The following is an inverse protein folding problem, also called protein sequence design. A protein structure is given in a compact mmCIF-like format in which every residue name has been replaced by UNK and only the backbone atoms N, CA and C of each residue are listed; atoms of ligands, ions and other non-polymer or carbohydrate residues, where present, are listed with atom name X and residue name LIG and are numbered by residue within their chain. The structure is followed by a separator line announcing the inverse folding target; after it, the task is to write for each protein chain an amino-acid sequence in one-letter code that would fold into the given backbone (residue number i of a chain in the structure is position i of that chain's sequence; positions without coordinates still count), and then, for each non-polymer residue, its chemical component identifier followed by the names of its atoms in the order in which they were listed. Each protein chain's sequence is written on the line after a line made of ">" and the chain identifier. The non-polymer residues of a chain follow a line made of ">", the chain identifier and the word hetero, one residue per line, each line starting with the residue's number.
data_IF_131975271767
#
_entry.id   IF_131975271767
#
_cell.length_a   1.000
_cell.length_b   1.000
_cell.length_c   1.000
_cell.angle_alpha   90.00
_cell.angle_beta   90.00
_cell.angle_gamma   90.00
#
_symmetry.space_group_name_H-M   'P 1'
#
loop_
_entity.id
_entity.type
_entity.pdbx_description
1 polymer ?
#
# COMPACT_ATOMS: atom_id res chain seq x y z
N UNK A 1 -17.18 -5.38 -2.79
CA UNK A 1 -17.50 -6.58 -2.76
C UNK A 1 -16.28 -7.86 -2.47
N UNK A 2 -15.65 -8.08 -3.77
CA UNK A 2 -14.20 -8.45 -3.39
C UNK A 2 -13.16 -8.19 -2.52
N UNK A 3 -13.21 -6.87 -2.07
CA UNK A 3 -11.35 -6.28 -0.87
C UNK A 3 -12.42 -7.39 0.53
N UNK A 4 -13.37 -6.74 0.60
CA UNK A 4 -14.57 -7.49 1.64
C UNK A 4 -13.71 -8.83 2.20
N UNK A 5 -14.09 -9.37 1.07
CA UNK A 5 -14.11 -11.26 1.29
C UNK A 5 -13.06 -11.59 1.57
N UNK A 6 -11.31 -10.40 0.51
CA UNK A 6 -10.45 -11.05 1.33
C UNK A 6 -9.98 -10.59 2.42
N UNK A 7 -10.30 -9.30 2.81
CA UNK A 7 -10.28 -8.89 4.36
C UNK A 7 -10.64 -9.65 5.11
N UNK A 8 -11.77 -10.55 4.94
CA UNK A 8 -12.59 -11.46 6.35
C UNK A 8 -11.97 -12.14 6.52
N UNK A 9 -11.56 -13.71 5.16
CA UNK A 9 -10.95 -14.76 4.63
C UNK A 9 -9.45 -14.35 5.27
N UNK A 10 -8.68 -13.58 5.16
CA UNK A 10 -7.47 -13.20 5.76
C UNK A 10 -7.55 -12.95 7.30
N UNK A 11 -8.65 -12.28 7.77
CA UNK A 11 -8.94 -12.04 9.38
C UNK A 11 -8.65 -13.22 9.63
N UNK A 12 -9.54 -14.50 9.08
CA UNK A 12 -10.33 -15.82 9.87
C UNK A 12 -9.05 -16.60 9.63
N UNK A 13 -8.03 -16.43 9.14
CA UNK A 13 -6.78 -17.48 8.85
C UNK A 13 -5.60 -16.89 9.98
N UNK A 14 -5.91 -15.79 10.54
CA UNK A 14 -4.87 -15.58 11.47
C UNK A 14 -3.65 -14.45 10.87
N UNK A 15 -4.22 -13.93 9.47
CA UNK A 15 -3.09 -12.70 9.07
C UNK A 15 -4.19 -11.59 8.66
N UNK A 16 -4.55 -10.98 9.56
CA UNK A 16 -4.77 -9.50 9.24
C UNK A 16 -4.38 -8.95 7.83
N UNK A 17 -4.96 -8.27 6.82
CA UNK A 17 -4.34 -7.46 5.85
C UNK A 17 -4.35 -5.80 6.53
N UNK A 18 -2.82 -5.62 6.66
CA UNK A 18 -2.27 -4.72 6.99
C UNK A 18 -3.07 -3.44 5.96
N UNK A 19 -2.27 -3.06 4.88
CA UNK A 19 -2.96 -1.94 3.93
C UNK A 19 -3.16 -2.66 2.55
N UNK A 20 -3.93 -1.54 1.42
CA UNK A 20 -4.35 -1.68 0.40
C UNK A 20 -3.75 -0.78 -0.56
N UNK A 21 -3.05 -1.50 -1.77
CA UNK A 21 -2.04 -0.17 -2.65
C UNK A 21 -3.19 -0.49 -3.64
N UNK A 22 -3.70 0.87 -4.39
CA UNK A 22 -4.55 0.87 -5.36
C UNK A 22 -3.20 0.45 -6.72
N UNK A 23 -3.75 -0.13 -8.06
CA UNK A 23 -3.25 0.29 -8.82
C UNK A 23 -3.46 1.84 -9.65
N UNK A 24 -1.50 2.05 -10.12
CA UNK A 24 -1.60 3.39 -9.84
C UNK A 24 -0.83 3.35 -11.24
N UNK A 25 -1.21 4.21 -12.23
CA UNK A 25 0.23 3.94 -13.47
C UNK A 25 1.36 5.26 -13.13
N UNK A 26 1.60 5.96 -12.56
CA UNK A 26 2.52 6.46 -12.31
C UNK A 26 3.24 5.55 -11.53
N UNK A 27 3.29 4.54 -11.07
CA UNK A 27 4.31 3.21 -10.62
C UNK A 27 4.84 2.31 -11.85
N UNK A 28 4.08 2.68 -13.16
CA UNK A 28 4.55 1.96 -14.22
C UNK A 28 5.10 2.79 -14.89
N UNK A 29 4.97 4.04 -15.04
CA UNK A 29 5.77 5.30 -15.78
C UNK A 29 7.22 5.04 -14.79
N UNK A 30 7.40 5.49 -13.20
CA UNK A 30 8.54 5.33 -12.54
C UNK A 30 9.15 4.51 -12.88
N UNK A 31 8.88 2.94 -12.75
CA UNK A 31 9.58 1.88 -13.29
C UNK A 31 10.19 2.32 -14.61
N UNK A 32 9.28 2.55 -15.55
CA UNK A 32 10.25 2.76 -17.15
C UNK A 32 11.29 3.52 -17.07
N UNK A 33 11.07 4.47 -16.24
CA UNK A 33 12.27 6.11 -16.00
C UNK A 33 13.01 5.56 -15.53
N UNK A 34 12.88 4.38 -14.53
CA UNK A 34 14.09 3.29 -13.66
C UNK A 34 14.43 4.45 -12.29
N UNK A 35 12.86 5.46 -11.91
CA UNK A 35 12.78 6.40 -10.94
C UNK A 35 12.06 5.27 -9.92
N UNK A 36 12.51 5.77 -8.73
CA UNK A 36 11.48 5.35 -7.90
C UNK A 36 9.83 5.96 -7.67
N UNK A 37 8.80 5.21 -7.21
CA UNK A 37 7.38 5.81 -7.16
C UNK A 37 7.27 7.42 -6.63
N UNK A 38 7.85 7.19 -5.03
CA UNK A 38 7.99 8.34 -4.46
C UNK A 38 8.79 9.44 -4.67
N UNK A 39 10.14 9.62 -6.13
CA UNK A 39 10.82 10.45 -6.37
C UNK A 39 10.03 10.93 -7.57
N UNK A 40 9.21 10.02 -7.81
CA UNK A 40 8.74 10.22 -9.28
C UNK A 40 7.37 11.60 -9.15
N UNK A 41 6.05 10.84 -8.18
CA UNK A 41 5.07 11.48 -7.93
C UNK A 41 4.84 11.33 -6.85
N UNK A 42 5.58 12.31 -5.58
CA UNK A 42 4.87 11.92 -4.11
C UNK A 42 3.41 11.67 -3.63
N UNK A 43 2.45 12.62 -4.60
CA UNK A 43 1.18 12.47 -4.26
C UNK A 43 0.54 11.18 -5.37
N UNK A 44 1.47 10.34 -5.67
CA UNK A 44 0.26 9.34 -6.19
C UNK A 44 -0.35 8.31 -5.33
N UNK A 45 -1.47 8.05 -5.19
CA UNK A 45 -2.58 7.07 -4.35
C UNK A 45 -1.44 6.23 -3.88
N UNK A 46 -0.83 5.56 -4.65
CA UNK A 46 0.06 4.13 -4.35
C UNK A 46 1.40 4.44 -3.36
N UNK A 47 1.89 5.72 -3.46
CA UNK A 47 2.72 6.14 -2.28
C UNK A 47 2.24 6.21 -1.45
N UNK A 48 0.85 7.52 -0.98
CA UNK A 48 0.25 7.62 -0.33
C UNK A 48 -0.33 6.34 0.45
N UNK A 49 -0.91 5.41 -0.05
CA UNK A 49 -1.27 3.90 0.62
C UNK A 49 -0.09 3.11 1.23
N UNK A 50 0.98 3.44 0.79
CA UNK A 50 2.85 2.69 1.58
C UNK A 50 3.25 3.88 2.45
N UNK A 51 2.81 5.07 2.46
CA UNK A 51 3.02 5.83 3.11
C UNK A 51 2.21 5.80 4.71
N UNK A 52 0.69 5.35 4.53
CA UNK A 52 0.23 5.16 5.72
C UNK A 52 0.26 3.84 6.31
N UNK A 53 0.73 2.44 5.08
CA UNK A 53 0.85 1.84 5.52
C UNK A 53 1.77 1.54 6.77
N UNK A 54 3.19 2.29 6.62
CA UNK A 54 4.65 2.69 7.22
C UNK A 54 3.95 3.66 8.75
N UNK A 55 3.29 4.36 8.87
CA UNK A 55 2.75 5.00 9.72
C UNK A 55 2.08 4.57 10.92
N UNK A 56 0.90 3.40 9.94
CA UNK A 56 0.35 2.13 10.81
C UNK A 56 1.71 0.99 11.79
N UNK A 57 2.13 0.82 10.74
CA UNK A 57 3.38 -0.13 11.29
C UNK A 57 4.17 0.46 12.77
N UNK A 58 4.53 1.60 12.44
CA UNK A 58 5.31 2.15 13.80
C UNK A 58 4.60 2.75 14.74
N UNK A 59 3.30 2.81 14.83
CA UNK A 59 2.22 3.06 15.36
C UNK A 59 1.96 1.53 15.91
N UNK A 60 1.68 0.47 15.48
CA UNK A 60 1.42 -1.06 15.94
C UNK A 60 2.44 -1.42 16.66
N UNK A 61 3.44 -1.29 16.57
CA UNK A 61 4.94 -2.27 16.76
C UNK A 61 5.75 -0.92 17.67
N UNK A 62 5.87 -0.28 17.49
CA UNK A 62 6.52 1.14 18.63
C UNK A 62 7.97 1.64 18.38
N UNK A 63 8.11 1.65 16.64
CA UNK A 63 9.13 1.52 16.11
C UNK A 63 9.96 3.44 16.77
#
# INVERSE_FOLDING_TARGET
>A
RERIFVEERMREVGVPIAAHIPYDPAVAEADMLGEAPLDHDEDSPAVEAVLNLKEFLKSRYGF
#
